data_IF_929099978146
#
_entry.id   IF_929099978146
#
_cell.length_a   1.000
_cell.length_b   1.000
_cell.length_c   1.000
_cell.angle_alpha   90.00
_cell.angle_beta   90.00
_cell.angle_gamma   90.00
#
_symmetry.space_group_name_H-M   'P 1'
#
loop_
_entity.id
_entity.type
_entity.pdbx_description
1 polymer ?
#
# COMPACT_ATOMS: atom_id res chain seq x y z
N UNK A 1 6.63 -8.42 -8.44
CA UNK A 1 5.55 -8.48 -7.02
C UNK A 1 4.65 -8.71 -7.67
N UNK A 2 3.45 -8.68 -6.77
CA UNK A 2 1.99 -8.55 -6.87
C UNK A 2 1.30 -7.54 -6.65
N UNK A 3 -0.12 -7.02 -7.22
CA UNK A 3 -0.89 -5.88 -6.92
C UNK A 3 -2.27 -6.41 -6.59
N UNK A 4 -3.27 -5.84 -6.12
CA UNK A 4 -4.40 -5.76 -6.21
C UNK A 4 -4.67 -4.40 -6.64
N UNK A 5 -5.33 -4.53 -7.42
CA UNK A 5 -5.66 -2.84 -8.33
C UNK A 5 -7.43 -3.02 -8.52
N UNK A 6 -8.13 -1.92 -7.86
CA UNK A 6 -9.59 -0.94 -7.67
C UNK A 6 -9.76 -1.19 -9.31
N UNK A 7 -10.39 -1.97 -10.16
CA UNK A 7 -11.13 -1.61 -11.39
C UNK A 7 -12.50 -1.10 -11.73
N UNK A 8 -13.43 -1.53 -10.55
CA UNK A 8 -14.80 -1.35 -10.45
C UNK A 8 -15.03 -1.21 -8.74
N UNK A 9 -16.23 -0.63 -8.27
CA UNK A 9 -16.16 -0.50 -7.07
C UNK A 9 -16.47 -2.30 -6.29
N UNK A 10 -15.15 -2.59 -5.33
CA UNK A 10 -15.77 -3.69 -4.62
C UNK A 10 -14.84 -4.74 -5.49
N UNK A 11 -14.54 -4.48 -6.52
CA UNK A 11 -14.23 -5.35 -7.93
C UNK A 11 -12.73 -5.26 -8.21
N UNK A 12 -11.29 -6.18 -7.88
CA UNK A 12 -10.41 -6.01 -7.68
C UNK A 12 -9.79 -6.95 -8.64
N UNK A 13 -8.88 -6.82 -9.52
CA UNK A 13 -7.83 -7.28 -10.54
C UNK A 13 -6.43 -7.57 -9.57
N UNK A 14 -5.87 -8.86 -9.98
CA UNK A 14 -4.49 -9.13 -9.22
C UNK A 14 -3.78 -8.59 -10.54
N UNK A 15 -3.21 -7.78 -10.35
CA UNK A 15 -1.58 -7.34 -11.44
C UNK A 15 -0.22 -7.74 -11.23
N UNK A 16 0.84 -7.56 -11.60
CA UNK A 16 1.91 -7.90 -11.40
C UNK A 16 2.67 -6.60 -11.69
N UNK A 17 3.60 -5.79 -10.37
CA UNK A 17 4.46 -4.71 -10.78
C UNK A 17 5.55 -4.89 -10.20
N UNK A 18 6.36 -4.41 -11.16
CA UNK A 18 7.86 -4.02 -10.47
C UNK A 18 8.52 -4.48 -9.30
N UNK A 19 9.74 -4.89 -8.75
CA UNK A 19 9.96 -5.11 -7.67
C UNK A 19 10.64 -3.57 -7.05
N UNK A 20 10.33 -3.76 -5.89
CA UNK A 20 11.00 -2.28 -4.90
C UNK A 20 12.31 -2.68 -4.24
N UNK A 21 13.31 -1.62 -4.66
CA UNK A 21 14.64 -1.87 -4.55
C UNK A 21 14.51 -1.13 -3.29
N UNK A 22 15.58 -1.35 -2.15
CA UNK A 22 16.07 -0.26 -1.40
C UNK A 22 16.49 0.79 -1.56
N UNK A 23 16.81 1.27 -2.90
CA UNK A 23 16.98 2.23 -2.97
C UNK A 23 15.81 3.43 -3.70
N UNK A 24 15.06 2.95 -3.47
CA UNK A 24 13.82 3.79 -3.85
C UNK A 24 13.57 4.45 -2.47
N UNK A 25 13.88 3.72 -1.48
CA UNK A 25 13.42 4.36 -0.19
C UNK A 25 13.91 5.92 0.30
N UNK A 26 13.09 7.14 0.89
CA UNK A 26 13.23 8.33 1.07
C UNK A 26 13.70 7.55 2.54
N UNK A 27 14.37 8.86 3.09
CA UNK A 27 14.21 8.88 3.98
C UNK A 27 13.13 8.88 5.57
N UNK A 28 13.13 8.69 6.59
CA UNK A 28 12.07 7.80 7.13
C UNK A 28 11.31 6.66 6.60
N UNK A 29 11.25 6.22 5.27
CA UNK A 29 10.79 4.91 5.40
C UNK A 29 11.39 3.68 5.11
N UNK A 30 10.82 2.55 5.62
CA UNK A 30 11.21 1.28 5.14
C UNK A 30 10.37 0.44 4.08
N UNK A 31 11.03 -0.54 3.38
CA UNK A 31 10.83 -1.52 2.89
C UNK A 31 10.06 -3.06 3.27
N UNK A 32 8.67 -3.43 3.11
CA UNK A 32 8.36 -4.15 4.12
C UNK A 32 8.08 -5.56 3.07
N UNK A 33 8.31 -7.00 3.79
CA UNK A 33 7.87 -7.86 3.05
C UNK A 33 6.27 -8.43 3.64
N UNK A 34 5.29 -7.92 2.45
CA UNK A 34 4.13 -8.08 3.15
C UNK A 34 3.80 -9.45 3.72
N UNK A 35 2.90 -8.80 5.05
CA UNK A 35 2.59 -10.36 5.90
C UNK A 35 0.73 -10.33 6.04
N UNK A 36 0.42 -9.19 6.35
CA UNK A 36 -1.12 -8.92 6.33
C UNK A 36 -1.53 -7.35 6.11
N UNK A 37 -3.26 -7.07 5.65
CA UNK A 37 -3.65 -6.03 6.01
C UNK A 37 -4.76 -6.00 6.67
N UNK A 38 -5.24 -4.34 7.26
CA UNK A 38 -6.23 -4.13 7.78
C UNK A 38 -7.09 -3.37 6.97
N UNK A 39 -8.82 -3.97 6.95
CA UNK A 39 -9.49 -2.74 6.37
C UNK A 39 -9.81 -1.86 7.22
N UNK A 40 -9.60 -0.55 7.38
CA UNK A 40 -10.21 0.27 7.88
C UNK A 40 -11.16 1.20 7.51
N UNK A 41 -12.11 1.90 8.21
CA UNK A 41 -13.88 2.14 7.60
C UNK A 41 -13.41 3.59 6.78
N UNK A 42 -12.15 4.18 7.10
CA UNK A 42 -11.72 5.24 6.49
C UNK A 42 -11.43 4.40 4.58
N UNK A 43 -11.44 3.67 4.74
CA UNK A 43 -11.25 3.02 3.29
C UNK A 43 -11.68 2.94 2.34
N UNK A 44 -13.24 2.50 3.01
CA UNK A 44 -14.64 2.59 2.19
C UNK A 44 -15.17 3.31 1.46
N UNK A 45 -14.52 4.58 1.52
CA UNK A 45 -14.97 5.53 0.29
C UNK A 45 -14.08 5.23 -1.60
N UNK A 46 -12.72 4.86 -1.04
CA UNK A 46 -11.54 3.99 -2.03
C UNK A 46 -12.71 2.51 -2.15
N UNK A 47 -12.93 1.68 -1.86
CA UNK A 47 -13.33 0.30 -1.94
C UNK A 47 -15.00 0.79 -2.85
N UNK A 48 -15.46 2.04 -2.76
CA UNK A 48 -16.79 2.15 -3.32
C UNK A 48 -15.97 3.26 -4.34
N UNK A 49 -15.07 3.31 -4.70
CA UNK A 49 -14.85 3.96 -6.33
C UNK A 49 -14.81 5.55 -5.97
N UNK A 50 -14.75 6.12 -5.15
CA UNK A 50 -15.04 7.34 -4.91
C UNK A 50 -14.08 8.31 -4.83
N UNK A 51 -13.90 8.97 -6.05
CA UNK A 51 -12.45 9.73 -6.99
C UNK A 51 -12.42 11.27 -5.50
N UNK A 52 -11.16 11.10 -4.98
CA UNK A 52 -10.67 12.51 -4.14
C UNK A 52 -10.93 12.60 -3.14
N UNK A 53 -11.36 10.91 -2.33
CA UNK A 53 -11.60 10.68 -0.70
C UNK A 53 -10.49 10.43 -0.27
N UNK A 54 -9.45 10.01 -0.37
CA UNK A 54 -8.57 9.49 0.16
C UNK A 54 -7.00 9.56 -0.84
N UNK A 55 -5.85 10.01 0.07
CA UNK A 55 -4.70 10.45 -0.41
C UNK A 55 -4.00 9.80 -1.19
N UNK A 56 -3.72 10.23 -2.43
CA UNK A 56 -2.84 10.27 -3.75
C UNK A 56 -4.12 9.41 -4.88
N UNK A 57 -5.23 9.69 -4.48
CA UNK A 57 -6.32 8.74 -5.31
C UNK A 57 -6.61 10.06 -6.62
N UNK A 58 -5.55 9.91 -7.65
CA UNK A 58 -5.71 10.49 -9.08
C UNK A 58 -5.92 9.84 -10.05
N UNK A 59 -6.78 8.45 -9.49
CA UNK A 59 -7.28 7.58 -11.00
C UNK A 59 -8.73 8.22 -11.27
N UNK A 60 -9.05 7.71 -12.35
CA UNK A 60 -10.28 7.69 -12.97
C UNK A 60 -11.39 6.79 -11.80
N UNK A 61 -12.12 7.40 -11.28
CA UNK A 61 -12.91 6.79 -10.64
C UNK A 61 -12.19 6.09 -9.01
N UNK A 62 -10.95 6.39 -8.91
CA UNK A 62 -10.10 5.73 -7.91
C UNK A 62 -9.25 4.04 -8.07
N UNK A 63 -9.73 3.61 -9.64
CA UNK A 63 -9.04 2.62 -10.32
C UNK A 63 -8.37 3.40 -11.19
N UNK A 64 -7.35 2.53 -11.22
CA UNK A 64 -5.62 3.06 -11.84
C UNK A 64 -4.46 2.66 -10.96
N UNK A 65 -4.69 2.71 -9.38
CA UNK A 65 -3.71 2.91 -8.65
C UNK A 65 -3.37 1.52 -7.91
N UNK A 66 -2.25 0.84 -7.95
CA UNK A 66 -1.52 -0.73 -7.59
C UNK A 66 -2.01 -0.50 -5.82
N UNK A 67 -2.11 -1.62 -5.17
CA UNK A 67 -2.38 -1.56 -3.89
C UNK A 67 -3.32 -0.57 -3.47
N UNK A 68 -3.97 0.10 -3.65
CA UNK A 68 -4.74 0.79 -3.55
C UNK A 68 -6.25 0.46 -2.58
N UNK A 69 -7.67 0.96 -2.05
CA UNK A 69 -7.06 1.52 -1.06
C UNK A 69 -6.16 1.68 0.17
N UNK A 70 -5.89 0.18 0.52
CA UNK A 70 -5.65 -0.15 1.92
C UNK A 70 -4.50 0.92 2.61
N UNK A 71 -4.32 1.42 3.61
CA UNK A 71 -3.17 1.83 4.79
C UNK A 71 -2.87 1.45 5.85
N UNK A 72 -3.53 0.43 6.86
CA UNK A 72 -3.34 -0.52 7.93
C UNK A 72 -2.79 -1.91 7.33
N UNK A 73 -1.17 -2.02 7.69
CA UNK A 73 -0.54 -3.14 7.08
C UNK A 73 0.45 -3.27 7.92
N UNK A 74 1.06 -5.11 7.84
CA UNK A 74 1.62 -5.75 8.87
C UNK A 74 3.22 -6.31 7.75
N UNK A 75 3.97 -6.16 8.40
CA UNK A 75 4.82 -6.67 7.13
C UNK A 75 6.16 -6.59 8.27
N UNK A 76 7.21 -7.44 7.69
CA UNK A 76 8.78 -7.36 8.31
C UNK A 76 9.64 -6.78 7.57
N UNK A 77 10.39 -6.08 8.09
CA UNK A 77 11.44 -4.54 7.34
C UNK A 77 12.66 -5.42 5.87
N UNK A 78 13.04 -5.55 5.38
CA UNK A 78 13.73 -6.12 4.32
C UNK A 78 14.86 -5.05 3.77
N UNK A 79 14.51 -3.93 4.37
CA UNK A 79 15.55 -2.22 4.12
C UNK A 79 14.71 -1.52 4.55
N UNK A 80 15.59 -0.12 5.29
CA UNK A 80 15.35 0.50 5.76
C UNK A 80 16.48 1.75 6.05
N UNK A 81 15.93 3.04 5.56
CA UNK A 81 16.28 4.51 6.12
C UNK A 81 15.64 5.52 6.79
N UNK A 82 14.77 4.02 7.76
CA UNK A 82 14.42 4.97 8.86
C UNK A 82 15.33 5.15 10.50
N UNK A 83 15.44 5.78 11.51
CA UNK A 83 16.70 5.49 12.56
C UNK A 83 16.24 4.56 13.31
N UNK A 84 14.80 4.43 13.68
CA UNK A 84 14.32 3.41 14.99
C UNK A 84 13.58 2.29 14.20
N UNK A 85 13.89 1.95 12.99
CA UNK A 85 13.53 0.40 12.43
C UNK A 85 14.62 0.11 11.29
N UNK A 86 14.83 -1.63 11.89
CA UNK A 86 16.12 -2.35 11.26
C UNK A 86 15.65 -3.31 10.40
N UNK A 87 16.45 -3.98 9.58
CA UNK A 87 16.05 -5.00 8.65
C UNK A 87 15.78 -6.16 9.86
N UNK A 88 14.45 -6.98 9.70
CA UNK A 88 14.05 -8.34 10.44
C UNK A 88 13.13 -7.80 11.43
N UNK A 89 12.87 -6.40 11.40
CA UNK A 89 11.53 -5.87 12.76
C UNK A 89 10.20 -6.27 12.15
N UNK A 90 9.54 -6.77 12.85
CA UNK A 90 8.11 -6.73 12.48
C UNK A 90 7.59 -5.46 13.02
N UNK A 91 6.82 -4.73 12.00
CA UNK A 91 6.20 -3.48 12.40
C UNK A 91 4.54 -3.62 12.01
N UNK A 92 3.99 -3.19 12.74
CA UNK A 92 2.34 -3.08 12.07
C UNK A 92 2.37 -1.28 11.55
N UNK A 93 2.48 -1.12 10.34
CA UNK A 93 2.47 0.41 9.61
C UNK A 93 1.48 1.32 9.13
N UNK A 94 1.89 2.46 8.45
CA UNK A 94 0.73 2.65 8.07
C UNK A 94 1.41 3.11 6.42
N UNK A 95 0.83 2.44 4.98
CA UNK A 95 0.85 3.08 3.94
C UNK A 95 0.39 4.03 3.54
N UNK A 96 1.16 5.43 3.74
CA UNK A 96 0.29 6.55 3.48
C UNK A 96 0.39 6.95 2.38
N UNK A 97 0.41 6.09 1.22
CA UNK A 97 -0.02 6.19 0.57
C UNK A 97 -1.05 5.53 -0.07
N UNK A 98 -1.76 5.20 0.75
CA UNK A 98 -2.99 4.11 0.57
C UNK A 98 -2.57 3.13 -0.43
N UNK A 99 -1.51 2.23 -0.43
CA UNK A 99 -1.03 1.56 -1.33
C UNK A 99 -0.97 0.24 -0.92
N UNK A 100 -1.45 -0.51 0.56
CA UNK A 100 -0.73 -1.32 0.79
C UNK A 100 -1.26 -3.01 0.86
N UNK A 101 -2.13 -2.69 -0.44
CA UNK A 101 -2.90 -3.93 -0.80
C UNK A 101 -1.65 -4.26 -1.99
N UNK A 102 -0.45 -4.50 -2.14
CA UNK A 102 0.74 -5.03 -2.93
C UNK A 102 1.95 -5.33 -2.27
N UNK A 103 2.68 -6.29 -2.79
CA UNK A 103 4.33 -6.47 -2.30
C UNK A 103 5.33 -5.62 -3.09
#
# INVERSE_FOLDING_TARGET
MWSYRLVAPYTFERTVVLHRSPESLRDGQVLLRFLAAGICGSDIPGFRGAKGRLPGDTGARAAEKDGFPIHEIVGEVIASRHPAHSCGDRVVGWASGFDGLME
#
